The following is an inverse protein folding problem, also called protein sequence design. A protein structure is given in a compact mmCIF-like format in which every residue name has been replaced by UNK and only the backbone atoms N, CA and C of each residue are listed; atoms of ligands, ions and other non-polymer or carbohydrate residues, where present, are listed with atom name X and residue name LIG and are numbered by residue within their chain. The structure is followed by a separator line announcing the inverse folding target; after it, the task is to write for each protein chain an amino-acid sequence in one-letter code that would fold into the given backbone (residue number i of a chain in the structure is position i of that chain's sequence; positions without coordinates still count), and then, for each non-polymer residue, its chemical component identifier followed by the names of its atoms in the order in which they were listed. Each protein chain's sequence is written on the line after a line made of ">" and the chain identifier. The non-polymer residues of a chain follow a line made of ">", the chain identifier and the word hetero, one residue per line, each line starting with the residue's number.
data_IF_482856442974
#
_entry.id   IF_482856442974
#
_cell.length_a   1.000
_cell.length_b   1.000
_cell.length_c   1.000
_cell.angle_alpha   90.00
_cell.angle_beta   90.00
_cell.angle_gamma   90.00
#
_symmetry.space_group_name_H-M   'P 1'
#
loop_
_entity.id
_entity.type
_entity.pdbx_description
1 polymer ?
#
# COMPACT_ATOMS: atom_id res chain seq x y z
N UNK A 1 8.59 -3.95 6.58
CA UNK A 1 7.40 -3.60 5.30
C UNK A 1 7.68 -2.39 4.75
N UNK A 2 7.59 -2.76 3.37
CA UNK A 2 7.61 -1.50 2.61
C UNK A 2 6.31 -1.49 1.75
N UNK A 3 6.28 -0.08 1.65
CA UNK A 3 5.56 -0.01 0.34
C UNK A 3 5.61 1.44 -0.46
N UNK A 4 5.01 1.42 -1.78
CA UNK A 4 5.04 2.01 -3.16
C UNK A 4 3.86 3.03 -3.05
N UNK A 5 4.02 4.27 -3.32
CA UNK A 5 2.96 5.17 -3.61
C UNK A 5 3.21 5.60 -5.07
N UNK A 6 1.98 5.72 -6.21
CA UNK A 6 2.51 6.30 -7.05
C UNK A 6 1.83 7.76 -7.54
N UNK A 7 1.73 8.54 -7.53
CA UNK A 7 0.98 9.70 -8.75
C UNK A 7 0.70 9.48 -9.88
N UNK A 8 -0.25 9.53 -10.26
CA UNK A 8 -1.07 9.27 -12.03
C UNK A 8 -1.79 10.22 -11.90
N UNK A 9 -1.79 10.90 -13.45
CA UNK A 9 -2.94 12.19 -13.60
C UNK A 9 -3.95 12.19 -13.36
N UNK A 10 -4.60 10.76 -13.49
CA UNK A 10 -5.78 10.66 -13.14
C UNK A 10 -6.13 8.99 -12.97
N UNK A 11 -7.71 8.72 -12.94
CA UNK A 11 -7.90 7.30 -12.28
C UNK A 11 -7.96 6.64 -13.31
N UNK A 12 -8.12 6.91 -14.76
CA UNK A 12 -7.81 5.53 -15.60
C UNK A 12 -6.57 5.86 -16.52
N UNK A 13 -5.41 6.71 -15.77
CA UNK A 13 -3.80 6.56 -16.79
C UNK A 13 -3.03 5.21 -16.53
N UNK A 14 -2.84 4.85 -17.66
CA UNK A 14 -2.02 3.69 -17.74
C UNK A 14 -0.93 3.95 -17.26
N UNK A 15 -0.05 2.86 -16.91
CA UNK A 15 1.07 2.63 -16.36
C UNK A 15 1.76 1.43 -16.28
N UNK A 16 3.36 0.94 -16.70
CA UNK A 16 4.06 0.01 -16.84
C UNK A 16 4.29 -0.67 -15.18
N UNK A 17 3.29 -1.50 -15.15
CA UNK A 17 3.22 -2.38 -13.97
C UNK A 17 4.57 -2.86 -13.78
N UNK A 18 5.87 -2.63 -12.43
CA UNK A 18 6.84 -3.25 -12.22
C UNK A 18 6.65 -4.74 -11.84
N UNK A 19 7.90 -5.90 -11.78
CA UNK A 19 7.73 -7.21 -11.93
C UNK A 19 7.81 -7.18 -10.06
N UNK A 20 8.45 -6.07 -9.46
CA UNK A 20 8.56 -5.88 -8.14
C UNK A 20 7.40 -5.45 -6.98
N UNK A 21 6.14 -5.26 -8.01
CA UNK A 21 5.08 -4.30 -7.10
C UNK A 21 4.31 -5.70 -7.07
N UNK A 22 4.48 -6.16 -5.46
CA UNK A 22 3.44 -6.60 -5.04
C UNK A 22 1.66 -6.58 -5.00
N UNK A 23 1.15 -6.81 -3.94
CA UNK A 23 -0.79 -7.10 -4.20
C UNK A 23 -0.73 -5.52 -3.83
N UNK A 24 -1.57 -4.92 -4.50
CA UNK A 24 -2.48 -3.82 -4.62
C UNK A 24 -2.96 -3.50 -3.16
N UNK A 25 -2.51 -2.69 -2.73
CA UNK A 25 -3.40 -2.03 -1.07
C UNK A 25 -4.15 -0.43 -0.71
N UNK A 26 -4.26 0.33 -2.06
CA UNK A 26 -4.86 0.99 -2.25
C UNK A 26 -6.37 1.94 -1.28
N UNK A 27 -7.06 0.24 -1.81
CA UNK A 27 -8.71 0.43 -0.69
C UNK A 27 -8.13 -0.05 0.66
N UNK A 28 -7.30 -0.82 1.06
CA UNK A 28 -6.94 -1.30 2.51
C UNK A 28 -6.62 -0.87 3.29
N UNK A 29 -7.67 -0.24 4.37
CA UNK A 29 -7.53 1.02 5.11
C UNK A 29 -6.47 0.87 6.71
N UNK A 30 -6.18 -0.46 6.70
CA UNK A 30 -5.02 -1.17 7.43
C UNK A 30 -3.63 -0.18 7.06
N UNK A 31 -3.15 0.01 5.96
CA UNK A 31 -2.02 0.46 5.07
C UNK A 31 -2.06 1.91 4.68
N UNK A 32 -3.10 2.01 5.53
CA UNK A 32 -2.70 4.38 5.95
C UNK A 32 -2.24 4.67 7.01
N UNK A 33 -1.69 5.91 6.76
CA UNK A 33 -1.01 6.73 7.36
C UNK A 33 -1.44 6.71 9.03
N UNK A 34 -2.96 7.34 8.87
CA UNK A 34 -3.63 7.12 10.31
C UNK A 34 -4.00 5.75 10.93
N UNK A 35 -3.52 4.82 10.61
CA UNK A 35 -3.77 3.36 11.06
C UNK A 35 -2.74 3.05 11.38
N UNK A 36 -1.25 2.86 10.52
CA UNK A 36 -0.16 2.15 10.93
C UNK A 36 0.56 3.06 12.36
N UNK A 37 -0.13 4.60 12.57
CA UNK A 37 0.44 5.22 13.63
C UNK A 37 0.31 4.94 14.66
N UNK A 38 -1.09 3.72 14.94
CA UNK A 38 -1.85 3.72 16.27
C UNK A 38 -1.73 2.08 15.90
N UNK A 39 -1.57 1.11 14.88
CA UNK A 39 -1.24 0.22 15.03
C UNK A 39 -0.23 -0.43 13.91
N UNK A 40 1.26 -0.11 14.36
CA UNK A 40 2.30 -0.27 13.93
C UNK A 40 2.10 -2.18 12.97
N UNK A 41 2.87 -1.81 11.84
CA UNK A 41 3.05 -3.47 11.39
C UNK A 41 3.73 -4.54 12.03
N UNK A 42 4.80 -4.34 12.54
CA UNK A 42 5.12 -5.22 13.90
C UNK A 42 4.40 -5.68 14.59
N UNK A 43 3.49 -4.75 14.82
CA UNK A 43 2.08 -5.79 16.28
C UNK A 43 1.34 -6.31 15.29
N UNK A 44 1.24 -6.58 14.13
CA UNK A 44 0.18 -7.95 13.38
C UNK A 44 0.21 -9.05 13.15
N UNK A 45 -0.88 -9.47 14.15
CA UNK A 45 -0.57 -10.90 14.98
C UNK A 45 -0.53 -11.83 13.21
N UNK A 46 -1.49 -11.61 12.18
CA UNK A 46 -0.53 -12.31 10.71
C UNK A 46 -0.25 -11.42 9.91
N UNK A 47 0.69 -11.37 9.80
CA UNK A 47 1.40 -10.09 9.05
C UNK A 47 1.39 -11.15 7.47
N UNK A 48 0.73 -9.95 6.76
CA UNK A 48 0.55 -10.74 5.47
C UNK A 48 1.56 -11.34 4.64
#
# INVERSE_FOLDING_TARGET
>A
MVVAEIELPDENADFDRPDWLGREITADGMFTNAYLSRHPFSSWKNAV
#
